data_IF_725838756903
#
_entry.id   IF_725838756903
#
_cell.length_a   1.000
_cell.length_b   1.000
_cell.length_c   1.000
_cell.angle_alpha   90.00
_cell.angle_beta   90.00
_cell.angle_gamma   90.00
#
_symmetry.space_group_name_H-M   'P 1'
#
loop_
_entity.id
_entity.type
_entity.pdbx_description
1 polymer ?
#
# COMPACT_ATOMS: atom_id res chain seq x y z
N UNK A 1 23.39 -15.16 -6.88
CA UNK A 1 22.64 -14.31 -7.59
C UNK A 1 20.99 -14.66 -6.52
N UNK A 2 20.49 -13.82 -6.34
CA UNK A 2 19.39 -14.41 -5.29
C UNK A 2 18.38 -13.90 -6.75
N UNK A 3 17.23 -14.69 -6.75
CA UNK A 3 16.18 -14.83 -7.59
C UNK A 3 14.60 -14.89 -6.94
N UNK A 4 14.74 -14.43 -5.57
CA UNK A 4 13.09 -13.96 -5.15
C UNK A 4 12.60 -12.47 -5.56
N UNK A 5 11.61 -12.48 -5.43
CA UNK A 5 10.86 -11.27 -5.79
C UNK A 5 11.78 -10.22 -5.11
N UNK A 6 12.01 -8.60 -5.99
CA UNK A 6 12.61 -8.04 -5.72
C UNK A 6 11.57 -6.92 -5.63
N UNK A 7 11.27 -5.72 -4.76
CA UNK A 7 10.91 -4.74 -4.35
C UNK A 7 10.93 -3.71 -5.58
N UNK A 8 10.06 -2.50 -6.30
CA UNK A 8 10.21 -1.67 -6.80
C UNK A 8 11.66 -0.66 -6.43
N UNK A 9 12.35 -0.44 -7.39
CA UNK A 9 13.37 0.71 -6.78
C UNK A 9 12.81 2.13 -6.55
N UNK A 10 13.44 3.11 -5.48
CA UNK A 10 13.07 4.52 -5.90
C UNK A 10 12.42 5.31 -7.17
N UNK A 11 13.20 5.09 -7.88
CA UNK A 11 13.17 5.47 -9.07
C UNK A 11 12.01 4.82 -9.81
N UNK A 12 11.68 3.61 -9.90
CA UNK A 12 10.30 3.19 -10.67
C UNK A 12 9.12 3.70 -9.97
N UNK A 13 9.18 3.73 -8.43
CA UNK A 13 8.11 4.86 -8.11
C UNK A 13 7.77 5.88 -8.33
N UNK A 14 8.79 6.55 -8.53
CA UNK A 14 8.68 8.01 -8.93
C UNK A 14 8.48 8.35 -10.16
N UNK A 15 8.78 7.31 -11.30
CA UNK A 15 8.55 7.92 -12.32
C UNK A 15 6.41 6.85 -12.54
N UNK A 16 6.39 6.30 -11.70
CA UNK A 16 4.99 5.85 -11.72
C UNK A 16 4.08 6.98 -11.62
N UNK A 17 4.36 7.45 -9.97
CA UNK A 17 3.84 8.07 -9.63
C UNK A 17 3.85 9.95 -11.12
N UNK A 18 4.68 10.04 -11.46
CA UNK A 18 4.48 11.41 -12.25
C UNK A 18 3.73 10.77 -13.53
N UNK A 19 3.91 9.58 -14.20
CA UNK A 19 3.18 9.37 -15.19
C UNK A 19 1.57 9.27 -14.75
N UNK A 20 1.01 8.85 -13.50
CA UNK A 20 -0.25 9.15 -13.01
C UNK A 20 -1.02 10.16 -12.46
N UNK A 21 -0.21 11.40 -12.87
CA UNK A 21 -0.56 12.83 -12.29
C UNK A 21 -0.96 13.32 -13.37
N UNK A 22 -0.69 13.51 -14.66
CA UNK A 22 -0.99 13.96 -15.80
C UNK A 22 -2.21 13.01 -16.82
N UNK A 23 -2.83 13.86 -17.21
CA UNK A 23 -4.49 13.52 -18.09
C UNK A 23 -4.27 13.09 -19.66
N UNK A 24 -3.03 12.12 -19.60
CA UNK A 24 -2.43 11.26 -20.86
C UNK A 24 -2.34 9.59 -19.95
N UNK A 25 -3.28 9.46 -20.32
CA UNK A 25 -3.14 7.68 -20.05
C UNK A 25 -2.54 6.83 -20.97
N UNK A 26 -1.29 6.79 -20.46
CA UNK A 26 0.18 6.14 -21.31
C UNK A 26 0.15 4.47 -20.52
N UNK A 27 0.45 3.53 -21.50
CA UNK A 27 0.45 2.07 -20.96
C UNK A 27 1.51 1.51 -20.04
N UNK A 28 1.99 2.17 -19.39
CA UNK A 28 2.72 1.71 -18.09
C UNK A 28 2.20 0.66 -17.22
N UNK A 29 2.06 -0.28 -16.94
CA UNK A 29 2.18 -1.30 -15.74
C UNK A 29 3.34 -1.96 -16.16
N UNK A 30 4.23 -1.44 -14.39
CA UNK A 30 5.46 -2.22 -14.08
C UNK A 30 5.30 -3.23 -13.59
N UNK A 31 6.37 -4.28 -14.03
CA UNK A 31 6.51 -5.49 -14.22
C UNK A 31 6.67 -6.02 -12.95
N UNK A 32 6.08 -5.62 -11.72
CA UNK A 32 6.24 -6.01 -10.08
C UNK A 32 5.26 -6.35 -9.73
N UNK A 33 5.40 -7.53 -8.94
CA UNK A 33 4.17 -8.19 -8.15
C UNK A 33 3.42 -7.41 -7.56
N UNK A 34 3.83 -6.45 -6.58
CA UNK A 34 3.05 -5.45 -5.45
C UNK A 34 3.83 -4.02 -5.58
N UNK A 35 2.54 -2.93 -5.72
CA UNK A 35 3.12 -1.86 -5.56
C UNK A 35 3.35 -0.98 -4.19
N UNK A 36 4.24 -0.94 -3.67
CA UNK A 36 4.79 -0.57 -2.41
C UNK A 36 4.82 1.07 -2.36
N UNK A 37 3.93 1.57 -1.44
CA UNK A 37 3.91 3.34 -1.94
C UNK A 37 3.83 3.92 -0.32
N UNK A 38 4.18 5.07 -0.21
CA UNK A 38 4.16 5.80 1.27
C UNK A 38 2.34 6.28 1.16
N UNK A 39 2.16 6.42 2.66
CA UNK A 39 0.49 6.98 2.67
C UNK A 39 0.93 8.29 2.60
N UNK A 40 2.10 9.12 2.80
CA UNK A 40 2.57 10.57 2.79
C UNK A 40 3.71 10.18 2.22
N UNK A 41 4.23 11.54 1.19
CA UNK A 41 5.37 12.10 0.82
C UNK A 41 5.45 13.23 1.16
N UNK A 42 6.58 13.70 1.73
CA UNK A 42 7.04 15.19 1.55
C UNK A 42 5.50 16.28 1.65
N UNK A 43 4.69 15.95 2.77
CA UNK A 43 3.53 16.47 3.08
C UNK A 43 2.04 15.81 2.60
N UNK A 44 2.45 15.37 1.04
CA UNK A 44 1.41 15.17 0.41
C UNK A 44 1.05 13.50 0.37
N UNK A 45 -0.08 13.29 0.59
CA UNK A 45 -0.85 12.46 0.46
C UNK A 45 -0.98 11.52 -0.77
N UNK A 46 -0.52 10.36 -1.03
CA UNK A 46 0.34 9.50 -2.19
C UNK A 46 -1.14 8.37 -2.77
N UNK A 47 -1.25 7.86 -1.29
CA UNK A 47 -1.96 6.72 -1.73
C UNK A 47 -3.41 7.12 -1.70
N UNK A 48 -3.98 7.02 -2.06
CA UNK A 48 -5.99 7.20 -1.90
C UNK A 48 -6.06 6.30 -2.62
N UNK A 49 -8.04 5.84 -2.30
CA UNK A 49 -9.03 5.25 -3.03
C UNK A 49 -8.48 5.15 -4.85
N UNK A 50 -8.81 6.31 -5.04
CA UNK A 50 -8.52 5.86 -6.47
C UNK A 50 -7.24 5.40 -6.88
N UNK A 51 -6.24 5.55 -6.09
CA UNK A 51 -5.06 4.86 -6.94
C UNK A 51 -5.28 3.66 -6.18
N UNK A 52 -5.22 2.74 -5.63
CA UNK A 52 -5.50 1.58 -5.39
C UNK A 52 -6.33 0.87 -6.07
N UNK A 53 -7.83 1.68 -6.82
CA UNK A 53 -8.25 0.77 -7.39
C UNK A 53 -7.67 1.00 -9.14
N UNK A 54 -7.43 1.95 -9.21
CA UNK A 54 -6.27 1.74 -10.43
C UNK A 54 -5.32 0.48 -10.12
N UNK A 55 -4.41 0.09 -9.48
CA UNK A 55 -3.77 -0.62 -9.09
C UNK A 55 -4.34 -2.07 -9.77
N UNK A 56 -5.37 -2.18 -8.97
CA UNK A 56 -6.73 -3.66 -8.65
C UNK A 56 -6.78 -3.51 -10.20
N UNK A 57 -7.29 -2.76 -10.91
CA UNK A 57 -7.47 -2.96 -12.69
C UNK A 57 -6.43 -3.66 -13.13
N UNK A 58 -5.42 -3.19 -12.52
CA UNK A 58 -3.78 -3.82 -13.56
C UNK A 58 -3.54 -5.16 -12.78
N UNK A 59 -4.11 -6.10 -11.61
CA UNK A 59 -3.71 -7.29 -11.23
C UNK A 59 -2.82 -6.82 -10.33
N UNK A 60 -2.04 -5.20 -9.94
CA UNK A 60 -1.29 -5.28 -8.61
C UNK A 60 -1.66 -4.95 -7.55
N UNK A 61 -1.51 -5.90 -6.58
CA UNK A 61 -1.56 -5.65 -5.21
C UNK A 61 -0.93 -4.18 -4.45
N UNK A 62 -1.29 -3.47 -3.90
CA UNK A 62 -0.68 -2.24 -2.84
C UNK A 62 -0.89 -2.57 -1.35
N UNK A 63 0.40 -2.57 -1.13
CA UNK A 63 1.11 -1.91 0.17
C UNK A 63 1.81 -1.20 0.55
N UNK A 64 1.00 -0.25 1.83
CA UNK A 64 1.36 0.85 2.27
C UNK A 64 2.41 0.94 3.63
N UNK A 65 2.73 1.86 3.19
CA UNK A 65 4.04 2.33 4.23
C UNK A 65 4.26 3.17 4.75
N UNK A 66 4.88 3.87 6.03
CA UNK A 66 4.93 3.74 7.67
C UNK A 66 3.26 3.95 7.30
N UNK A 67 2.40 3.54 8.01
CA UNK A 67 1.41 3.73 8.61
C UNK A 67 1.22 3.37 10.08
N UNK A 68 0.87 4.04 11.12
CA UNK A 68 1.05 3.89 12.51
C UNK A 68 0.09 4.26 13.36
N UNK A 69 -1.09 5.16 12.85
CA UNK A 69 -2.43 5.50 13.35
C UNK A 69 -3.65 4.57 13.15
N UNK A 70 -4.71 4.31 13.88
CA UNK A 70 -5.45 3.19 13.55
C UNK A 70 -6.17 3.95 12.60
N UNK A 71 -6.60 5.57 12.59
CA UNK A 71 -7.22 5.89 11.88
C UNK A 71 -7.52 5.37 10.03
N UNK A 72 -6.10 6.02 9.87
CA UNK A 72 -5.50 5.56 8.83
C UNK A 72 -5.63 4.16 8.43
N UNK A 73 -5.41 2.99 9.22
CA UNK A 73 -5.20 2.08 8.89
C UNK A 73 -6.98 1.17 8.64
N UNK A 74 -7.64 1.90 9.32
CA UNK A 74 -8.95 1.09 8.79
C UNK A 74 -9.22 2.22 8.01
N UNK A 75 -9.11 3.89 7.23
CA UNK A 75 -8.80 3.99 5.87
C UNK A 75 -8.38 3.29 4.90
N UNK A 76 -7.24 2.60 4.86
CA UNK A 76 -6.68 1.96 3.91
C UNK A 76 -7.34 0.64 3.51
N UNK A 77 -7.51 0.10 4.95
CA UNK A 77 -8.17 -1.16 4.81
C UNK A 77 -9.74 -1.04 3.99
N UNK A 78 -10.28 0.08 4.13
CA UNK A 78 -11.83 0.20 3.71
C UNK A 78 -11.69 0.59 2.10
N UNK A 79 -10.77 1.32 2.10
CA UNK A 79 -9.97 1.48 0.67
C UNK A 79 -9.41 -0.12 -0.14
N UNK A 80 -9.56 -0.53 0.53
CA UNK A 80 -8.66 -1.95 -0.12
C UNK A 80 -7.31 -2.21 -0.41
N UNK A 81 -6.28 -1.38 0.35
CA UNK A 81 -5.33 -2.02 0.55
C UNK A 81 -4.83 -3.60 1.06
N UNK A 82 -3.96 -4.01 0.14
CA UNK A 82 -3.74 -5.13 0.46
C UNK A 82 -2.63 -5.73 1.35
N UNK A 83 -1.56 -4.42 1.60
CA UNK A 83 -0.72 -4.62 2.76
C UNK A 83 -0.98 -3.43 3.74
N UNK A 84 -0.32 -3.37 5.08
CA UNK A 84 0.01 -2.26 5.77
C UNK A 84 1.27 -2.32 6.62
N UNK A 85 2.20 -1.94 5.93
CA UNK A 85 3.46 -1.60 7.17
C UNK A 85 3.27 -0.95 8.16
N UNK A 86 3.87 -0.85 9.56
CA UNK A 86 3.52 -0.20 10.38
C UNK A 86 4.86 -0.28 11.72
N UNK A 87 5.35 0.58 11.89
CA UNK A 87 5.95 0.43 13.53
C UNK A 87 5.41 -0.06 14.86
N UNK A 88 4.05 0.22 14.57
CA UNK A 88 2.96 -0.73 15.29
C UNK A 88 2.19 -1.44 14.98
N UNK A 89 2.54 -2.73 15.01
CA UNK A 89 2.02 -4.01 15.04
C UNK A 89 0.94 -4.38 15.99
N UNK A 90 1.28 -4.29 17.10
CA UNK A 90 -0.17 -3.73 18.14
C UNK A 90 -1.10 -3.44 17.57
N UNK A 91 -1.35 -2.08 17.43
CA UNK A 91 -2.84 -1.09 16.78
C UNK A 91 -2.99 -2.19 15.38
N UNK A 92 -2.12 -2.31 14.33
CA UNK A 92 -2.54 -2.81 13.36
C UNK A 92 -3.18 -4.45 13.30
N UNK A 93 -3.07 -5.32 14.54
CA UNK A 93 -3.73 -5.92 14.77
C UNK A 93 -5.34 -6.07 15.65
N UNK A 94 -5.01 -4.82 16.22
CA UNK A 94 -5.91 -4.65 16.89
C UNK A 94 -7.35 -4.40 15.83
N UNK A 95 -6.65 -3.28 14.70
CA UNK A 95 -7.57 -2.92 13.85
C UNK A 95 -8.40 -3.99 13.00
N UNK A 96 -6.83 -4.76 12.36
CA UNK A 96 -7.33 -6.14 11.62
C UNK A 96 -8.59 -7.49 12.26
N UNK A 97 -8.32 -7.49 13.79
CA UNK A 97 -9.36 -7.94 14.20
C UNK A 97 -10.52 -7.44 14.28
N UNK A 98 -10.82 -6.17 14.46
CA UNK A 98 -11.99 -5.41 14.25
C UNK A 98 -12.65 -5.27 12.90
N UNK A 99 -11.26 -5.13 11.98
CA UNK A 99 -12.24 -4.90 10.76
C UNK A 99 -12.64 -6.03 9.80
N UNK A 100 -11.42 -6.80 9.90
CA UNK A 100 -12.01 -8.15 9.46
C UNK A 100 -12.24 -9.57 9.83
N UNK A 101 -12.67 -9.48 11.11
CA UNK A 101 -12.26 -10.48 11.79
C UNK A 101 -11.38 -11.63 12.21
N UNK A 102 -9.73 -11.07 11.36
CA UNK A 102 -8.51 -11.53 11.56
C UNK A 102 -8.00 -12.27 13.09
N UNK A 103 -7.78 -12.81 13.84
CA UNK A 103 -7.92 -13.79 14.69
C UNK A 103 -6.31 -12.82 15.19
N UNK A 104 -5.82 -11.94 16.40
CA UNK A 104 -4.92 -11.85 17.04
C UNK A 104 -3.69 -12.80 16.55
N UNK A 105 -2.48 -11.77 16.23
CA UNK A 105 -1.01 -13.23 16.22
C UNK A 105 -1.41 -13.96 18.32
N UNK A 106 -0.17 -14.66 18.20
CA UNK A 106 0.52 -15.58 19.16
C UNK A 106 0.34 -14.24 20.01
N UNK A 107 0.25 -14.24 21.38
CA UNK A 107 0.69 -13.26 22.26
C UNK A 107 0.80 -12.07 22.45
N UNK A 108 -0.45 -11.12 21.46
CA UNK A 108 -1.07 -10.11 21.78
C UNK A 108 -1.94 -9.96 22.58
N UNK A 109 -1.90 -9.68 23.57
CA UNK A 109 -3.25 -9.40 24.49
C UNK A 109 -4.19 -7.60 23.72
#
# INVERSE_FOLDING_TARGET
GYRGPVSASRRQITKFYLSHKLPLGGPYTPRTDALQVPWRWKGRQVTTERFIREAHRRNLPVHVWTVDDPETMRTLLRWGADGIQTDRPDLLARVLRQETGRPLPPGAR
#
